data_IF_621824967544
#
_entry.id   IF_621824967544
#
_cell.length_a   1.000
_cell.length_b   1.000
_cell.length_c   1.000
_cell.angle_alpha   90.00
_cell.angle_beta   90.00
_cell.angle_gamma   90.00
#
_symmetry.space_group_name_H-M   'P 1'
#
loop_
_entity.id
_entity.type
_entity.pdbx_description
1 polymer ?
#
# COMPACT_ATOMS: atom_id res chain seq x y z
N UNK A 1 3.16 -28.23 57.13
CA UNK A 1 2.36 -28.87 55.47
C UNK A 1 1.56 -28.00 55.20
N UNK A 2 1.14 -27.56 53.63
CA UNK A 2 1.47 -26.43 53.04
C UNK A 2 -0.51 -26.11 53.00
N UNK A 3 -0.51 -24.86 52.51
CA UNK A 3 -1.13 -24.21 51.42
C UNK A 3 -2.78 -24.25 50.97
N UNK A 4 -2.90 -22.89 50.24
CA UNK A 4 -2.49 -21.78 49.64
C UNK A 4 -3.68 -21.14 48.68
N UNK A 5 -3.24 -20.02 49.01
CA UNK A 5 -3.92 -18.69 48.17
C UNK A 5 -5.04 -19.12 46.78
N UNK A 6 -5.86 -18.06 46.79
CA UNK A 6 -6.77 -17.03 46.00
C UNK A 6 -6.87 -17.84 44.58
N UNK A 7 -8.22 -17.85 44.70
CA UNK A 7 -8.40 -17.75 43.10
C UNK A 7 -9.24 -16.41 42.47
N UNK A 8 -8.89 -15.38 42.69
CA UNK A 8 -9.65 -14.48 41.64
C UNK A 8 -10.13 -14.79 40.47
N UNK A 9 -11.86 -14.29 40.08
CA UNK A 9 -12.68 -13.91 38.91
C UNK A 9 -11.55 -14.32 37.33
N UNK A 10 -11.89 -15.18 36.69
CA UNK A 10 -11.29 -15.37 35.50
C UNK A 10 -12.20 -14.41 34.62
N UNK A 11 -11.79 -13.96 33.88
CA UNK A 11 -13.03 -13.45 32.24
C UNK A 11 -13.22 -14.31 31.73
N UNK A 12 -14.82 -14.65 31.68
CA UNK A 12 -15.25 -15.09 30.07
C UNK A 12 -15.80 -14.03 29.17
N UNK A 13 -15.03 -13.30 28.50
CA UNK A 13 -15.74 -12.43 27.36
C UNK A 13 -15.79 -13.35 26.29
N UNK A 14 -16.27 -14.58 26.52
CA UNK A 14 -16.94 -15.10 25.13
C UNK A 14 -17.51 -14.60 24.25
N UNK A 15 -16.92 -13.41 23.31
CA UNK A 15 -17.48 -12.26 22.13
C UNK A 15 -17.30 -13.42 20.90
N UNK A 16 -19.07 -14.00 21.04
CA UNK A 16 -19.50 -14.50 20.09
C UNK A 16 -18.90 -14.35 18.56
N UNK A 17 -18.37 -14.83 18.62
CA UNK A 17 -17.90 -14.56 16.32
C UNK A 17 -18.68 -14.80 15.86
N UNK A 18 -19.79 -14.22 15.47
CA UNK A 18 -21.00 -14.16 14.68
C UNK A 18 -20.09 -13.76 13.27
N UNK A 19 -19.97 -15.16 12.31
CA UNK A 19 -19.89 -15.74 11.12
C UNK A 19 -20.77 -14.56 10.14
N UNK A 20 -19.98 -13.44 9.97
CA UNK A 20 -21.20 -12.43 9.35
C UNK A 20 -20.21 -12.75 7.73
N UNK A 21 -21.41 -12.61 6.92
CA UNK A 21 -20.78 -12.57 5.77
C UNK A 21 -19.50 -12.21 5.26
N UNK A 22 -19.16 -12.85 4.01
CA UNK A 22 -18.11 -12.06 3.58
C UNK A 22 -18.20 -10.97 2.19
N UNK A 23 -19.16 -10.53 2.56
CA UNK A 23 -20.16 -9.51 1.58
C UNK A 23 -20.45 -8.26 2.94
N UNK A 24 -20.64 -8.72 3.40
CA UNK A 24 -20.85 -7.40 4.99
C UNK A 24 -19.99 -6.83 5.52
N UNK A 25 -18.31 -8.00 5.35
CA UNK A 25 -17.37 -6.99 5.71
C UNK A 25 -16.51 -5.72 4.61
N UNK A 26 -17.25 -6.00 3.81
CA UNK A 26 -16.33 -4.89 2.83
C UNK A 26 -16.71 -3.60 2.93
N UNK A 27 -16.15 -3.09 2.73
CA UNK A 27 -16.20 -1.11 2.99
C UNK A 27 -16.16 -0.88 1.93
N UNK A 28 -15.13 -0.70 0.86
CA UNK A 28 -14.96 -0.41 -0.66
C UNK A 28 -14.56 -1.26 -1.37
N UNK A 29 -14.72 -1.37 -2.44
CA UNK A 29 -14.04 -2.00 -3.75
C UNK A 29 -13.85 -0.71 -4.58
N UNK A 30 -12.19 -0.32 -5.07
CA UNK A 30 -11.84 0.67 -5.75
C UNK A 30 -11.34 -0.18 -6.94
N UNK A 31 -11.25 -0.36 -8.42
CA UNK A 31 -10.69 -0.85 -8.83
C UNK A 31 -10.24 -2.10 -8.88
N UNK A 32 -9.27 -2.63 -8.52
CA UNK A 32 -8.15 -3.78 -8.41
C UNK A 32 -8.90 -4.54 -6.68
N UNK A 33 -8.88 -3.19 -5.86
CA UNK A 33 -8.74 -2.92 -3.98
C UNK A 33 -10.03 -2.98 -3.66
N UNK A 34 -10.56 -4.45 -2.81
CA UNK A 34 -11.38 -4.29 -1.97
C UNK A 34 -10.84 -3.96 -0.48
N UNK A 35 -11.48 -3.30 -0.02
CA UNK A 35 -10.80 -2.68 1.53
C UNK A 35 -12.23 -3.17 2.03
N UNK A 36 -11.94 -3.91 3.38
CA UNK A 36 -12.57 -5.01 4.58
C UNK A 36 -12.41 -3.41 5.83
N UNK A 37 -13.47 -3.83 6.51
CA UNK A 37 -13.67 -3.01 7.42
C UNK A 37 -12.46 -2.64 8.30
N UNK A 38 -11.59 -3.74 8.73
CA UNK A 38 -10.20 -4.00 9.46
C UNK A 38 -8.83 -3.21 8.83
N UNK A 39 -9.16 -3.31 7.24
CA UNK A 39 -8.72 -2.03 6.69
C UNK A 39 -8.34 -0.93 6.80
N UNK A 40 -9.58 -0.41 6.91
CA UNK A 40 -10.21 0.99 7.19
C UNK A 40 -9.79 1.23 8.62
N UNK A 41 -10.08 0.33 9.83
CA UNK A 41 -10.25 0.39 11.08
C UNK A 41 -8.68 0.65 11.54
N UNK A 42 -7.68 -0.13 10.61
CA UNK A 42 -6.24 0.09 10.59
C UNK A 42 -5.61 1.35 10.55
N UNK A 43 -6.13 1.85 9.57
CA UNK A 43 -6.20 3.47 9.46
C UNK A 43 -6.24 4.69 10.12
N UNK A 44 -7.36 4.39 11.08
CA UNK A 44 -7.96 5.25 12.23
C UNK A 44 -6.88 5.22 13.28
N UNK A 45 -6.02 4.10 14.09
CA UNK A 45 -4.85 4.22 14.69
C UNK A 45 -3.94 2.79 15.26
N UNK A 46 -3.74 2.18 13.74
CA UNK A 46 -3.21 0.97 13.89
C UNK A 46 -2.06 0.95 13.01
N UNK A 47 -1.21 -0.27 13.02
CA UNK A 47 -0.33 -0.73 11.89
C UNK A 47 -1.55 -0.94 10.48
N UNK A 48 -1.00 -0.37 9.74
CA UNK A 48 -1.57 0.05 8.09
C UNK A 48 -1.03 -2.09 7.79
N UNK A 49 -2.59 -2.48 7.23
CA UNK A 49 -2.30 -3.24 6.28
C UNK A 49 -1.95 -4.17 5.24
N UNK A 50 -1.54 -4.54 4.07
CA UNK A 50 -1.12 -4.69 2.94
C UNK A 50 -2.14 -4.04 2.26
N UNK A 51 -3.53 -4.23 2.23
CA UNK A 51 -4.58 -4.07 1.34
C UNK A 51 -4.54 -2.18 1.73
N UNK A 52 -4.50 -1.84 3.41
CA UNK A 52 -4.51 0.04 3.03
C UNK A 52 -3.53 0.50 2.17
N UNK A 53 -2.34 -0.12 2.44
CA UNK A 53 -1.69 0.46 1.77
C UNK A 53 -1.33 0.33 -0.14
N UNK A 54 -2.06 -0.82 -0.47
CA UNK A 54 -2.20 -1.56 -1.64
C UNK A 54 -3.44 -0.53 -2.16
N UNK A 55 -4.42 0.13 -1.73
CA UNK A 55 -5.18 1.03 -1.77
C UNK A 55 -4.58 2.47 -1.97
N UNK A 56 -4.19 2.65 -1.03
CA UNK A 56 -3.25 4.18 -1.65
C UNK A 56 -2.69 4.34 -2.89
N UNK A 57 -1.97 3.28 -2.75
CA UNK A 57 -1.25 2.58 -4.60
C UNK A 57 -1.98 3.45 -5.52
N UNK A 58 -3.38 2.37 -5.41
CA UNK A 58 -3.75 2.30 -6.44
C UNK A 58 -4.33 3.91 -6.73
N UNK A 59 -4.99 4.19 -5.74
CA UNK A 59 -5.34 5.46 -5.46
C UNK A 59 -4.71 6.64 -6.25
N UNK A 60 -3.15 6.26 -5.82
CA UNK A 60 -2.48 7.51 -6.51
C UNK A 60 -1.86 7.21 -8.11
N UNK A 61 -2.36 5.82 -8.29
CA UNK A 61 -1.98 5.44 -10.21
C UNK A 61 -3.24 5.76 -10.92
N UNK A 62 -4.35 5.81 -10.08
CA UNK A 62 -5.27 5.97 -10.94
C UNK A 62 -5.97 7.84 -10.82
N UNK A 63 -5.93 8.40 -10.02
CA UNK A 63 -5.89 9.55 -9.64
C UNK A 63 -4.73 10.81 -9.69
N UNK A 64 -3.66 10.38 -9.05
CA UNK A 64 -2.52 11.22 -9.81
C UNK A 64 -1.52 10.84 -10.89
N UNK A 65 -0.97 9.60 -11.02
CA UNK A 65 -0.24 9.20 -12.20
C UNK A 65 -0.84 9.77 -13.57
N UNK A 66 -2.23 9.24 -13.71
CA UNK A 66 -3.01 9.72 -15.32
C UNK A 66 -2.71 10.87 -15.55
N UNK A 67 -2.55 11.36 -14.68
CA UNK A 67 -2.29 12.90 -15.40
C UNK A 67 -0.93 13.69 -16.15
N UNK A 68 -0.07 12.21 -15.99
CA UNK A 68 0.94 12.23 -16.45
C UNK A 68 1.69 10.82 -17.21
N UNK A 69 1.07 10.78 -18.60
CA UNK A 69 0.63 9.68 -19.35
C UNK A 69 2.44 8.93 -19.83
N UNK A 70 3.23 10.63 -19.95
CA UNK A 70 5.02 10.14 -19.92
C UNK A 70 5.65 9.55 -18.83
N UNK A 71 5.00 9.20 -17.65
CA UNK A 71 5.77 9.23 -16.49
C UNK A 71 5.96 7.18 -16.44
N UNK A 72 6.62 6.73 -16.75
CA UNK A 72 6.44 5.53 -16.25
C UNK A 72 7.61 5.31 -15.08
N UNK A 73 6.13 5.12 -13.90
CA UNK A 73 6.64 4.94 -12.74
C UNK A 73 5.44 3.45 -12.24
N UNK A 74 6.47 2.66 -11.53
CA UNK A 74 5.54 1.40 -10.87
C UNK A 74 5.96 1.73 -9.34
N UNK A 75 4.56 1.32 -8.90
CA UNK A 75 4.09 1.72 -7.47
C UNK A 75 3.86 0.22 -7.09
N UNK A 76 4.95 -0.88 -6.83
CA UNK A 76 4.75 -2.50 -6.49
C UNK A 76 4.00 -2.79 -5.03
N UNK A 77 2.87 -3.63 -5.11
CA UNK A 77 2.03 -3.88 -4.64
C UNK A 77 2.08 -4.32 -3.34
N UNK A 78 2.43 -4.21 -1.56
CA UNK A 78 2.72 -5.19 -0.74
C UNK A 78 3.07 -6.56 -0.91
N UNK A 79 2.14 -6.98 -1.19
CA UNK A 79 2.31 -8.63 -1.51
C UNK A 79 3.36 -9.23 -2.68
N UNK A 80 3.17 -8.02 -3.53
CA UNK A 80 4.53 -8.22 -4.99
C UNK A 80 6.04 -8.29 -4.27
N UNK A 81 5.92 -7.36 -3.53
CA UNK A 81 7.42 -6.84 -2.63
C UNK A 81 7.64 -7.84 -1.45
N UNK A 82 7.02 -8.46 -1.05
CA UNK A 82 6.86 -9.66 -0.05
C UNK A 82 7.29 -10.64 -1.02
N UNK A 83 6.80 -11.13 -1.81
CA UNK A 83 6.75 -12.12 -2.88
C UNK A 83 8.30 -12.27 -3.43
N UNK A 84 9.08 -10.94 -4.10
CA UNK A 84 9.97 -10.66 -4.56
C UNK A 84 11.18 -10.87 -3.34
N UNK A 85 10.94 -10.22 -2.12
CA UNK A 85 11.83 -10.37 -0.88
C UNK A 85 11.83 -12.53 -0.41
N UNK A 86 10.51 -12.83 -0.15
CA UNK A 86 10.36 -14.29 -0.20
C UNK A 86 11.41 -15.27 -1.40
N UNK A 87 10.94 -15.10 -2.14
CA UNK A 87 11.30 -15.93 -3.62
C UNK A 87 13.68 -16.00 -3.75
N UNK A 88 13.60 -17.32 -3.33
CA UNK A 88 15.47 -17.30 -3.79
C UNK A 88 15.81 -17.04 -5.25
N UNK A 89 14.88 -16.98 -6.02
CA UNK A 89 15.39 -16.74 -7.51
C UNK A 89 14.41 -16.21 -8.10
N UNK A 90 14.92 -14.62 -7.96
CA UNK A 90 13.63 -13.64 -8.58
C UNK A 90 13.34 -13.60 -9.69
N UNK A 91 14.07 -14.53 -10.64
CA UNK A 91 13.97 -14.14 -12.41
C UNK A 91 12.74 -15.26 -12.43
N UNK A 92 12.42 -16.27 -11.35
CA UNK A 92 11.14 -16.82 -11.65
C UNK A 92 9.60 -16.27 -11.30
N UNK A 93 9.92 -14.56 -10.98
CA UNK A 93 8.84 -13.91 -10.78
C UNK A 93 8.58 -13.18 -11.71
N UNK A 94 9.12 -13.54 -13.10
CA UNK A 94 9.08 -12.21 -14.25
C UNK A 94 7.48 -12.07 -14.71
N UNK A 95 6.91 -13.52 -14.74
CA UNK A 95 5.57 -13.82 -15.16
C UNK A 95 4.60 -13.21 -14.34
N UNK A 96 4.97 -12.66 -13.21
CA UNK A 96 3.59 -12.71 -11.70
C UNK A 96 4.23 -11.13 -11.83
N UNK A 97 5.35 -10.41 -11.63
CA UNK A 97 5.66 -9.19 -11.78
C UNK A 97 5.49 -8.40 -12.98
N UNK A 98 4.81 -7.12 -12.84
CA UNK A 98 5.02 -6.31 -13.67
C UNK A 98 6.01 -6.13 -14.68
N UNK A 99 6.15 -5.52 -15.97
CA UNK A 99 7.11 -5.97 -16.93
C UNK A 99 7.85 -4.49 -16.62
N UNK A 100 8.74 -4.15 -16.10
CA UNK A 100 10.28 -3.14 -15.80
C UNK A 100 10.94 -2.21 -17.37
N UNK A 101 10.32 -3.01 -18.00
CA UNK A 101 11.34 -2.86 -20.00
C UNK A 101 11.94 -1.41 -20.00
N UNK A 102 10.64 -0.70 -19.75
CA UNK A 102 9.98 0.76 -19.75
C UNK A 102 10.27 1.85 -18.34
N UNK A 103 10.19 0.80 -17.51
CA UNK A 103 10.15 1.46 -15.89
C UNK A 103 11.36 2.43 -15.77
N UNK A 104 11.09 3.41 -15.26
CA UNK A 104 12.08 5.07 -15.05
C UNK A 104 12.24 4.51 -13.54
N UNK A 105 10.86 4.43 -12.48
CA UNK A 105 11.24 4.55 -10.89
C UNK A 105 10.73 3.77 -10.92
N UNK A 106 10.40 2.64 -9.71
CA UNK A 106 10.08 1.66 -8.42
C UNK A 106 9.60 1.88 -7.46
N UNK A 107 8.65 1.99 -6.57
CA UNK A 107 8.00 2.48 -5.42
C UNK A 107 8.08 0.46 -4.52
N UNK A 108 8.67 0.65 -3.95
CA UNK A 108 8.19 -0.85 -2.89
C UNK A 108 8.13 -0.45 -1.24
N UNK A 109 7.07 -1.04 -1.16
CA UNK A 109 6.67 -0.99 0.47
C UNK A 109 7.06 -2.54 0.75
N UNK A 110 8.73 -2.15 1.80
CA UNK A 110 9.09 -3.16 2.67
C UNK A 110 8.48 -3.78 3.60
N UNK A 111 8.62 -5.07 3.89
CA UNK A 111 8.17 -5.24 5.52
C UNK A 111 9.55 -6.24 6.05
N UNK A 112 9.25 -6.46 7.28
CA UNK A 112 10.24 -7.85 7.43
C UNK A 112 10.20 -8.76 7.84
N UNK A 113 8.56 -9.23 7.98
CA UNK A 113 7.71 -10.61 7.42
C UNK A 113 9.12 -11.56 7.76
N UNK A 114 9.73 -12.58 8.02
CA UNK A 114 9.94 -13.36 7.41
C UNK A 114 9.18 -15.02 7.00
N UNK A 115 7.79 -14.95 7.42
CA UNK A 115 7.55 -16.33 7.99
C UNK A 115 5.83 -15.74 6.87
N UNK A 116 6.24 -16.98 5.51
CA UNK A 116 4.94 -16.86 4.58
C UNK A 116 3.96 -17.60 4.92
N UNK A 117 3.59 -17.90 5.52
CA UNK A 117 2.71 -18.62 6.35
C UNK A 117 1.99 -17.86 7.27
N UNK A 118 2.39 -16.80 8.18
CA UNK A 118 1.59 -16.05 8.78
C UNK A 118 0.93 -14.94 8.52
N UNK A 119 -0.12 -15.10 8.35
CA UNK A 119 -1.30 -13.51 7.81
C UNK A 119 -1.08 -12.36 8.81
N UNK A 120 -0.78 -11.18 8.02
CA UNK A 120 -0.57 -9.99 8.40
C UNK A 120 1.07 -9.98 9.05
N UNK A 121 2.40 -10.92 9.22
CA UNK A 121 3.25 -11.20 9.95
C UNK A 121 3.81 -10.04 9.26
N UNK A 122 5.03 -9.51 10.69
CA UNK A 122 6.00 -8.66 10.16
C UNK A 122 5.72 -7.53 11.57
N UNK A 123 6.88 -6.53 11.58
CA UNK A 123 6.97 -6.21 12.84
C UNK A 123 7.33 -4.28 12.22
N UNK A 124 7.43 -4.03 11.06
CA UNK A 124 7.83 -2.92 10.59
C UNK A 124 7.60 -2.56 9.18
N UNK A 125 7.01 -1.30 8.59
CA UNK A 125 7.18 -1.05 7.21
C UNK A 125 7.97 0.25 7.03
N UNK A 126 8.32 -0.14 5.73
CA UNK A 126 9.69 0.91 5.26
C UNK A 126 9.43 1.02 3.94
N UNK A 127 10.12 1.58 2.81
CA UNK A 127 10.24 2.58 1.58
C UNK A 127 11.05 2.28 0.84
N UNK A 128 10.85 1.47 0.15
CA UNK A 128 12.34 1.51 -1.07
C UNK A 128 11.69 2.13 -2.40
N UNK A 129 12.26 3.12 -2.95
CA UNK A 129 12.29 4.25 -4.10
C UNK A 129 13.58 3.25 -5.04
N UNK A 130 13.29 2.39 -6.00
CA UNK A 130 14.45 2.52 -6.91
C UNK A 130 14.02 3.42 -7.94
N UNK A 131 15.30 3.65 -8.70
CA UNK A 131 15.09 4.79 -9.78
C UNK A 131 16.02 3.72 -10.62
N UNK A 132 15.23 3.40 -11.79
CA UNK A 132 16.08 2.46 -12.94
C UNK A 132 17.10 2.96 -14.15
N UNK A 133 16.58 4.30 -14.13
CA UNK A 133 17.53 5.48 -15.16
C UNK A 133 19.21 5.83 -14.39
N UNK A 134 18.87 5.91 -13.16
CA UNK A 134 20.56 6.81 -12.54
C UNK A 134 20.68 5.23 -11.62
N UNK A 135 20.31 4.00 -11.73
CA UNK A 135 20.83 2.85 -10.80
C UNK A 135 20.85 2.71 -9.43
N UNK A 136 19.91 3.38 -8.63
CA UNK A 136 19.87 3.81 -7.71
C UNK A 136 18.94 3.26 -6.67
N UNK A 137 18.98 2.88 -5.58
CA UNK A 137 18.13 2.21 -4.93
C UNK A 137 18.02 3.17 -3.61
N UNK A 138 17.21 3.92 -2.80
CA UNK A 138 16.58 5.09 -1.85
C UNK A 138 15.44 3.79 -0.68
N UNK A 139 16.22 3.89 0.33
CA UNK A 139 15.84 3.48 1.15
C UNK A 139 15.05 4.31 2.33
N UNK A 140 13.91 4.40 2.45
CA UNK A 140 13.15 5.16 3.47
C UNK A 140 12.92 4.61 4.57
N UNK A 141 13.15 4.71 5.95
CA UNK A 141 12.48 4.11 7.33
C UNK A 141 12.64 5.00 8.05
N UNK A 142 10.91 5.19 8.67
CA UNK A 142 10.83 5.84 10.00
C UNK A 142 11.16 5.40 11.06
N UNK A 143 11.98 4.13 11.50
CA UNK A 143 12.26 3.71 12.52
C UNK A 143 14.06 2.90 12.76
N UNK A 144 14.47 4.32 12.31
CA UNK A 144 16.06 4.30 12.19
C UNK A 144 16.99 2.80 11.52
N UNK A 145 16.64 2.66 10.71
CA UNK A 145 16.93 1.90 9.89
C UNK A 145 16.74 -0.09 10.36
N UNK A 146 15.50 0.14 10.66
CA UNK A 146 15.17 -1.37 11.20
C UNK A 146 15.13 -2.35 10.02
N UNK A 147 14.60 -1.73 9.15
CA UNK A 147 14.30 -2.91 7.92
C UNK A 147 15.58 -2.57 6.82
N UNK A 148 16.71 -2.52 7.09
CA UNK A 148 17.94 -1.76 6.37
C UNK A 148 18.33 -3.24 5.44
N UNK A 149 18.21 -4.39 6.12
CA UNK A 149 18.55 -5.89 5.70
C UNK A 149 17.84 -6.23 4.56
N UNK A 150 16.07 -6.44 4.63
CA UNK A 150 15.32 -6.67 4.43
C UNK A 150 15.12 -5.35 2.79
N UNK A 151 15.45 -4.40 3.41
CA UNK A 151 15.81 -3.48 1.52
C UNK A 151 16.62 -3.49 0.90
N UNK A 152 17.85 -4.07 1.30
CA UNK A 152 19.38 -4.36 1.20
C UNK A 152 18.88 -5.75 -0.11
N UNK A 153 18.46 -6.97 0.75
CA UNK A 153 17.94 -8.14 0.15
C UNK A 153 16.71 -7.95 -1.36
N UNK A 154 16.59 -6.60 -0.80
CA UNK A 154 15.04 -6.58 -1.95
C UNK A 154 15.79 -5.82 -3.05
N UNK A 155 16.90 -4.91 -2.88
CA UNK A 155 17.41 -4.27 -3.68
C UNK A 155 18.18 -5.23 -4.70
N UNK A 156 19.11 -6.05 -4.28
CA UNK A 156 19.78 -7.56 -4.72
C UNK A 156 18.51 -8.00 -5.81
N UNK A 157 17.60 -8.28 -5.35
CA UNK A 157 16.68 -9.32 -6.38
C UNK A 157 16.15 -8.60 -7.34
N UNK A 158 16.00 -7.09 -7.01
CA UNK A 158 15.68 -6.05 -8.15
C UNK A 158 16.91 -5.84 -9.22
N UNK A 159 18.21 -5.78 -8.70
CA UNK A 159 19.10 -6.36 -9.79
C UNK A 159 19.39 -7.05 -10.59
N UNK A 160 18.98 -8.51 -9.93
CA UNK A 160 19.12 -9.56 -10.95
C UNK A 160 17.38 -9.08 -11.92
N UNK A 161 16.83 -8.51 -11.35
CA UNK A 161 15.62 -8.70 -12.64
C UNK A 161 15.72 -7.96 -13.44
N UNK A 162 15.96 -6.46 -13.09
CA UNK A 162 16.45 -5.26 -14.26
C UNK A 162 17.98 -5.76 -15.18
N UNK A 163 18.54 -6.52 -14.69
CA UNK A 163 19.78 -6.80 -15.39
C UNK A 163 20.44 -6.01 -15.16
N UNK A 164 20.36 -4.81 -14.14
CA UNK A 164 21.60 -3.85 -13.71
C UNK A 164 22.00 -3.42 -12.07
N UNK A 165 23.31 -2.93 -12.06
CA UNK A 165 23.71 -2.99 -10.56
C UNK A 165 22.88 -1.65 -10.02
N UNK A 166 22.58 -1.58 -8.90
CA UNK A 166 21.69 -0.50 -8.78
C UNK A 166 22.75 -0.28 -6.85
N UNK A 167 23.08 1.08 -6.90
CA UNK A 167 23.78 1.38 -5.69
C UNK A 167 22.73 1.89 -4.12
N UNK A 168 22.75 0.92 -3.54
CA UNK A 168 22.03 1.29 -2.52
C UNK A 168 22.17 2.17 -1.69
N UNK A 169 21.35 3.17 -1.45
CA UNK A 169 21.44 4.52 -0.48
C UNK A 169 20.18 4.28 1.21
N UNK A 170 20.81 3.87 2.04
CA UNK A 170 20.08 4.38 3.08
C UNK A 170 19.33 5.44 3.65
N UNK A 171 18.96 6.46 3.32
CA UNK A 171 18.12 7.71 3.77
C UNK A 171 18.20 7.60 5.14
N UNK A 172 19.69 8.55 5.87
CA UNK A 172 19.10 8.61 7.38
C UNK A 172 18.80 9.63 7.76
N UNK A 173 18.30 10.64 6.80
CA UNK A 173 17.44 11.82 6.72
C UNK A 173 16.15 11.77 6.54
N UNK A 174 15.79 10.28 6.83
CA UNK A 174 14.12 10.05 6.34
C UNK A 174 13.83 10.59 7.56
N UNK A 175 12.56 11.11 7.79
CA UNK A 175 11.15 11.37 8.88
C UNK A 175 11.35 10.27 9.60
N UNK A 176 11.35 10.19 11.65
CA UNK A 176 11.18 9.61 12.21
C UNK A 176 9.89 9.12 12.69
N UNK A 177 9.26 7.74 13.16
CA UNK A 177 7.88 7.76 13.47
C UNK A 177 7.94 8.57 15.06
N UNK A 178 7.06 8.71 15.73
CA UNK A 178 7.07 9.11 17.50
C UNK A 178 6.17 8.04 18.03
N UNK A 179 5.83 6.86 17.66
CA UNK A 179 5.08 5.67 18.19
C UNK A 179 5.83 4.68 17.39
N UNK A 180 5.01 3.61 17.51
CA UNK A 180 5.13 2.49 17.31
C UNK A 180 4.42 1.58 15.77
N UNK A 181 3.43 2.50 15.75
CA UNK A 181 2.24 1.98 14.74
C UNK A 181 2.10 2.66 13.19
N UNK A 182 2.83 4.06 12.97
CA UNK A 182 2.55 4.93 11.92
C UNK A 182 3.97 4.46 10.80
N UNK A 183 4.48 3.68 11.10
CA UNK A 183 5.45 3.33 10.12
C UNK A 183 5.10 3.12 8.92
N UNK A 184 3.82 2.27 8.43
CA UNK A 184 2.71 2.34 7.24
C UNK A 184 2.47 3.56 6.73
N UNK A 185 2.19 4.54 7.68
CA UNK A 185 1.33 5.58 7.58
C UNK A 185 2.60 6.80 6.52
N UNK A 186 3.78 6.53 7.22
CA UNK A 186 5.06 7.37 6.83
C UNK A 186 5.45 6.55 5.35
N UNK A 187 5.26 5.19 4.88
CA UNK A 187 5.41 4.74 3.88
C UNK A 187 4.57 5.33 2.70
N UNK A 188 3.35 5.63 2.71
CA UNK A 188 2.14 5.90 2.14
C UNK A 188 2.50 7.15 1.69
N UNK A 189 2.89 8.34 3.05
CA UNK A 189 3.24 9.94 2.76
C UNK A 189 3.89 10.24 1.81
N UNK A 190 5.29 9.48 2.74
CA UNK A 190 6.66 9.20 1.48
C UNK A 190 6.58 9.34 0.20
N UNK A 191 6.11 8.05 -0.47
CA UNK A 191 5.39 7.92 -0.88
C UNK A 191 4.59 8.89 -2.22
N UNK A 192 3.49 9.41 -1.98
CA UNK A 192 2.84 10.32 -2.45
C UNK A 192 4.02 11.55 -2.97
N UNK A 193 5.04 12.17 -1.46
CA UNK A 193 5.66 13.14 -1.81
C UNK A 193 6.78 13.12 -2.85
N UNK A 194 7.45 11.90 -2.70
CA UNK A 194 8.41 11.74 -3.70
C UNK A 194 7.73 11.81 -5.04
N UNK A 195 6.74 11.07 -5.64
CA UNK A 195 5.84 10.69 -6.83
C UNK A 195 5.30 12.43 -6.86
N UNK A 196 5.22 12.95 -6.39
CA UNK A 196 4.22 14.13 -6.89
C UNK A 196 5.16 15.09 -6.52
N UNK A 197 5.58 15.42 -5.45
CA UNK A 197 6.73 16.82 -5.25
C UNK A 197 7.85 16.58 -5.89
N UNK A 198 8.40 15.56 -6.30
CA UNK A 198 9.96 15.17 -6.54
C UNK A 198 9.91 14.67 -7.87
N UNK A 199 9.21 13.90 -8.03
CA UNK A 199 9.43 12.58 -9.32
C UNK A 199 8.77 13.76 -10.83
N UNK A 200 7.12 13.83 -10.46
CA UNK A 200 6.55 14.38 -11.64
C UNK A 200 6.42 15.92 -11.77
N UNK A 201 7.40 16.56 -11.11
CA UNK A 201 7.60 17.61 -10.84
C UNK A 201 8.90 18.51 -11.97
N UNK A 202 9.26 17.54 -11.82
CA UNK A 202 10.95 17.84 -12.20
C UNK A 202 11.20 17.92 -13.90
N UNK A 203 11.85 18.67 -14.09
CA UNK A 203 12.04 18.50 -15.86
C UNK A 203 13.25 17.63 -15.77
N UNK A 204 12.87 16.89 -16.89
CA UNK A 204 14.03 15.67 -17.06
C UNK A 204 15.53 15.59 -17.28
N UNK A 205 15.78 17.38 -17.44
CA UNK A 205 17.26 17.30 -17.95
C UNK A 205 18.10 17.73 -15.73
N UNK A 206 17.27 18.07 -15.26
CA UNK A 206 17.38 18.23 -13.79
C UNK A 206 17.80 17.61 -12.71
N UNK A 207 19.11 17.15 -11.92
CA UNK A 207 19.12 16.35 -10.81
C UNK A 207 18.25 17.10 -9.74
N UNK A 208 17.47 16.00 -9.18
CA UNK A 208 16.40 16.35 -8.19
C UNK A 208 17.02 15.78 -6.93
N UNK A 209 16.96 16.32 -5.79
CA UNK A 209 17.33 15.68 -4.25
C UNK A 209 16.43 14.91 -3.53
N UNK A 210 16.34 13.55 -3.34
CA UNK A 210 15.83 12.85 -2.80
C UNK A 210 15.86 12.74 -1.22
N UNK A 211 15.95 13.94 -0.66
CA UNK A 211 16.19 13.99 0.57
C UNK A 211 14.97 14.28 1.09
N UNK A 212 14.95 13.85 2.25
CA UNK A 212 13.57 14.06 2.91
C UNK A 212 13.76 15.24 4.12
N UNK A 213 14.94 15.60 4.82
CA UNK A 213 15.17 16.61 5.86
C UNK A 213 14.16 17.34 6.13
N UNK A 214 13.91 18.23 5.20
CA UNK A 214 13.00 19.22 5.07
C UNK A 214 11.51 18.90 4.86
N UNK A 215 11.05 17.59 4.60
CA UNK A 215 9.99 17.24 4.79
C UNK A 215 9.21 17.06 6.15
N UNK A 216 8.03 17.75 6.29
CA UNK A 216 7.60 17.84 7.00
C UNK A 216 6.19 16.98 7.12
N UNK A 217 6.65 16.19 7.69
CA UNK A 217 5.61 14.53 7.79
C UNK A 217 4.81 14.57 8.95
N UNK A 218 3.58 14.37 8.99
CA UNK A 218 2.44 14.45 10.04
C UNK A 218 2.02 12.81 9.94
N UNK A 219 1.74 12.24 10.78
CA UNK A 219 1.21 10.57 10.28
C UNK A 219 -0.29 10.99 10.68
N UNK A 220 -1.04 12.06 11.60
CA UNK A 220 -2.40 12.34 11.93
C UNK A 220 -2.56 12.95 10.67
N UNK A 221 -2.08 13.46 9.79
CA UNK A 221 -2.81 14.02 8.54
C UNK A 221 -2.84 13.48 7.39
N UNK A 222 -1.85 12.23 7.33
CA UNK A 222 -1.97 10.99 6.49
C UNK A 222 -2.95 10.18 6.52
N UNK A 223 -3.06 9.54 7.80
CA UNK A 223 -4.69 8.75 8.23
C UNK A 223 -5.97 9.84 7.92
N UNK A 224 -5.77 10.33 8.55
CA UNK A 224 -7.14 11.74 8.14
C UNK A 224 -7.00 11.96 6.33
N UNK A 225 -6.21 11.54 5.97
CA UNK A 225 -6.31 12.40 4.44
C UNK A 225 -7.12 10.83 3.74
N UNK A 226 -6.20 9.61 4.49
CA UNK A 226 -6.58 8.50 3.50
C UNK A 226 -7.82 8.03 3.87
N UNK A 227 -8.55 8.18 5.10
CA UNK A 227 -9.42 8.20 5.63
C UNK A 227 -10.57 9.09 4.35
N UNK A 228 -10.46 10.46 4.40
CA UNK A 228 -11.18 10.93 3.74
C UNK A 228 -11.39 10.69 2.07
N UNK A 229 -10.14 10.03 1.49
CA UNK A 229 -10.29 9.58 0.17
C UNK A 229 -10.88 8.07 0.19
N UNK A 230 -10.95 7.30 0.86
CA UNK A 230 -12.00 6.03 1.23
C UNK A 230 -13.61 6.79 1.59
N UNK A 231 -13.58 7.58 2.01
CA UNK A 231 -15.31 8.06 2.16
C UNK A 231 -15.60 8.87 0.99
N UNK A 232 -14.67 9.55 0.41
CA UNK A 232 -14.95 10.02 -0.99
C UNK A 232 -15.11 9.53 -2.23
N UNK A 233 -14.49 8.41 -2.06
CA UNK A 233 -14.71 6.90 -3.16
C UNK A 233 -15.72 6.53 -2.78
N UNK A 234 -15.83 6.27 -1.38
CA UNK A 234 -17.63 5.66 -1.44
C UNK A 234 -18.69 6.43 -1.75
N UNK A 235 -18.99 7.32 -1.07
CA UNK A 235 -19.99 8.18 -1.51
C UNK A 235 -20.11 8.46 -3.10
N UNK A 236 -19.04 8.29 -3.81
CA UNK A 236 -19.19 8.44 -5.15
C UNK A 236 -19.60 7.21 -6.01
N UNK A 237 -19.07 5.96 -5.06
CA UNK A 237 -19.39 4.51 -5.83
C UNK A 237 -21.19 4.63 -5.44
N UNK A 238 -21.68 4.74 -4.23
CA UNK A 238 -22.96 4.72 -3.80
C UNK A 238 -24.00 5.96 -4.84
N UNK A 239 -23.62 7.07 -5.21
CA UNK A 239 -23.95 7.82 -5.77
C UNK A 239 -24.18 7.43 -7.30
N UNK A 240 -23.32 6.39 -7.96
CA UNK A 240 -23.27 5.87 -9.12
C UNK A 240 -24.22 5.19 -9.58
N UNK A 241 -24.25 4.27 -8.19
CA UNK A 241 -25.46 2.92 -8.22
C UNK A 241 -26.50 3.71 -8.24
N UNK A 242 -26.65 4.38 -7.56
CA UNK A 242 -28.02 5.24 -7.30
C UNK A 242 -28.82 5.82 -8.59
N UNK A 243 -27.93 6.21 -9.60
CA UNK A 243 -28.32 6.93 -10.51
C UNK A 243 -28.62 5.66 -11.55
N UNK A 244 -27.97 4.51 -11.49
CA UNK A 244 -28.14 3.71 -12.64
C UNK A 244 -29.48 2.58 -12.36
N UNK A 245 -30.21 2.61 -10.82
CA UNK A 245 -31.12 2.10 -10.82
C UNK A 245 -32.64 2.97 -11.04
N UNK A 246 -32.57 2.79 -12.78
CA UNK A 246 -34.04 2.99 -13.38
C UNK A 246 -35.00 2.40 -12.30
N UNK A 247 -36.11 3.32 -12.24
CA UNK A 247 -37.53 2.92 -11.07
C UNK A 247 -37.88 1.83 -11.21
N UNK A 248 -38.18 1.22 -12.39
CA UNK A 248 -38.56 -0.11 -12.94
C UNK A 248 -37.48 -1.40 -12.70
N UNK A 249 -37.36 -1.87 -11.45
CA UNK A 249 -36.78 -3.54 -11.14
C UNK A 249 -37.64 -3.50 -9.69
N UNK A 250 -37.64 -5.08 -9.75
CA UNK A 250 -38.71 -5.83 -8.83
C UNK A 250 -38.06 -5.83 -7.66
N UNK A 251 -38.76 -5.78 -6.61
CA UNK A 251 -37.94 -5.90 -5.05
C UNK A 251 -36.91 -7.02 -4.44
N UNK A 252 -37.01 -7.84 -5.29
CA UNK A 252 -35.92 -9.07 -4.90
C UNK A 252 -34.76 -9.03 -5.18
N UNK A 253 -34.16 -7.37 -6.32
CA UNK A 253 -32.57 -7.31 -6.19
C UNK A 253 -31.69 -6.74 -5.42
N UNK A 254 -31.80 -6.87 -4.74
CA UNK A 254 -31.02 -6.09 -3.24
C UNK A 254 -29.73 -7.10 -3.54
N UNK A 255 -28.96 -7.00 -4.50
CA UNK A 255 -27.79 -7.70 -4.39
C UNK A 255 -26.69 -6.78 -3.43
N UNK A 256 -26.18 -8.52 -2.29
CA UNK A 256 -25.45 -7.93 -1.04
C UNK A 256 -24.08 -7.83 -1.28
N UNK A 257 -23.96 -7.76 -2.32
CA UNK A 257 -22.59 -7.54 -2.72
C UNK A 257 -21.53 -5.63 -2.47
N UNK A 258 -20.61 -5.84 -1.76
CA UNK A 258 -20.34 -3.90 -1.60
C UNK A 258 -19.89 -3.56 -2.87
N UNK A 259 -19.88 -2.39 -2.75
CA UNK A 259 -19.67 -0.94 -3.42
C UNK A 259 -18.46 -1.48 -5.16
N UNK A 260 -19.11 -1.78 -6.20
CA UNK A 260 -17.95 -2.20 -7.07
C UNK A 260 -17.68 -0.67 -7.94
N UNK A 261 -16.52 -0.10 -8.13
CA UNK A 261 -16.40 0.79 -9.19
C UNK A 261 -15.04 0.41 -9.93
N UNK A 262 -15.21 0.78 -10.99
CA UNK A 262 -14.05 0.04 -11.99
C UNK A 262 -14.69 -0.63 -13.20
N UNK A 263 -15.28 -0.13 -14.70
CA UNK A 263 -15.27 -0.08 -15.87
C UNK A 263 -15.61 0.66 -16.39
N UNK A 264 -14.85 2.04 -16.92
CA UNK A 264 -15.13 2.83 -17.75
C UNK A 264 -13.88 2.49 -18.64
N UNK A 265 -13.70 2.33 -19.68
CA UNK A 265 -13.09 2.02 -20.98
C UNK A 265 -12.97 0.66 -21.79
N UNK A 266 -14.63 0.46 -22.42
CA UNK A 266 -14.47 -0.90 -23.16
C UNK A 266 -15.82 -0.17 -23.96
N UNK A 267 -15.88 1.01 -24.72
CA UNK A 267 -16.96 1.23 -25.73
C UNK A 267 -16.40 2.48 -26.39
N UNK A 268 -15.62 2.63 -27.55
CA UNK A 268 -15.36 2.93 -28.72
C UNK A 268 -14.61 2.46 -29.55
N UNK A 269 -15.21 1.32 -30.22
CA UNK A 269 -14.45 1.40 -31.61
C UNK A 269 -15.97 0.14 -32.11
N UNK A 270 -17.00 0.61 -32.81
CA UNK A 270 -17.17 -0.35 -33.81
C UNK A 270 -18.03 0.27 -34.63
N UNK A 271 -17.29 0.39 -36.25
CA UNK A 271 -17.42 0.90 -37.42
C UNK A 271 -17.34 2.59 -37.60
#
# INVERSE_FOLDING_TARGET
MPGGLSRLMDKGRHHFRQTLSPTDDAYLSYHDIRLMRTDVESIKDDWLTDNAIAFWQEYLEREDLTAFPKASIVLLRPSMSFMLMQTPDPLSLKEVLPNFSTTTHIFLPINDCADVTAAEGGSHWSLLLVSVIDGVAFHYDSMSASNDREARSTTMKMEQLLGKRLRFIPMHDSPQQENGSDCGVFVCVLMKHLLLKRLLRADASRKISMSMKDAHINARDGRKQMLRVIEDRKKEGERRRSRSHSPYRPHSAQSKSPPRIGAEQEEEKKH
#
